data_IF_800759382968
#
_entry.id   IF_800759382968
#
_cell.length_a   1.000
_cell.length_b   1.000
_cell.length_c   1.000
_cell.angle_alpha   90.00
_cell.angle_beta   90.00
_cell.angle_gamma   90.00
#
_symmetry.space_group_name_H-M   'P 1'
#
loop_
_entity.id
_entity.type
_entity.pdbx_description
1 polymer ?
#
# COMPACT_ATOMS: atom_id res chain seq x y z
N UNK A 1 -5.75 28.72 -23.29
CA UNK A 1 -5.01 27.97 -23.54
C UNK A 1 -4.81 26.65 -21.99
N UNK A 2 -5.00 26.97 -21.15
CA UNK A 2 -4.44 25.51 -19.70
C UNK A 2 -5.26 24.10 -20.16
N UNK A 3 -6.34 24.33 -21.04
CA UNK A 3 -7.30 22.96 -21.44
C UNK A 3 -6.87 22.57 -23.02
N UNK A 4 -5.85 23.09 -23.63
CA UNK A 4 -5.32 22.63 -24.73
C UNK A 4 -3.52 21.75 -24.41
N UNK A 5 -3.31 22.19 -23.07
CA UNK A 5 -2.23 22.07 -22.69
C UNK A 5 -2.36 20.63 -21.76
N UNK A 6 -3.66 20.58 -21.95
CA UNK A 6 -3.96 19.62 -20.67
C UNK A 6 -4.41 18.01 -21.48
N UNK A 7 -4.64 18.33 -22.47
CA UNK A 7 -5.33 17.11 -23.44
C UNK A 7 -4.07 16.56 -24.13
N UNK A 8 -2.20 17.96 -24.33
CA UNK A 8 -1.33 17.52 -25.15
C UNK A 8 -0.62 16.09 -24.44
N UNK A 9 -0.30 16.35 -22.82
CA UNK A 9 -0.22 15.04 -22.36
C UNK A 9 -0.36 14.18 -22.57
N UNK A 10 -1.71 13.48 -22.35
CA UNK A 10 -1.99 12.29 -22.63
C UNK A 10 -2.15 11.54 -24.05
N UNK A 11 -1.94 12.90 -24.92
CA UNK A 11 -1.71 12.61 -26.66
C UNK A 11 0.17 11.79 -26.37
N UNK A 12 0.91 12.36 -25.60
CA UNK A 12 2.47 12.08 -25.86
C UNK A 12 2.47 10.98 -25.21
N UNK A 13 1.87 10.37 -24.43
CA UNK A 13 1.62 9.16 -23.49
C UNK A 13 1.47 8.44 -24.98
N UNK A 14 0.03 8.83 -25.43
CA UNK A 14 -0.12 7.29 -26.27
C UNK A 14 0.06 7.23 -27.38
N UNK A 15 1.11 8.93 -27.81
CA UNK A 15 2.08 8.63 -29.13
C UNK A 15 3.39 7.52 -28.93
N UNK A 16 4.10 7.70 -27.62
CA UNK A 16 4.97 6.82 -26.78
C UNK A 16 4.88 5.29 -26.34
N UNK A 17 3.57 5.17 -26.18
CA UNK A 17 3.14 4.13 -26.39
C UNK A 17 2.64 3.10 -27.82
N UNK A 18 2.56 4.01 -28.38
CA UNK A 18 2.44 3.34 -30.28
C UNK A 18 3.84 2.74 -30.74
N UNK A 19 4.39 3.79 -30.03
CA UNK A 19 5.70 3.96 -30.90
C UNK A 19 6.54 2.58 -30.15
N UNK A 20 6.43 2.34 -29.21
CA UNK A 20 7.02 1.74 -28.47
C UNK A 20 6.68 0.29 -27.64
N UNK A 21 5.34 0.48 -28.47
CA UNK A 21 4.34 -1.22 -28.45
C UNK A 21 4.73 -2.46 -27.79
N UNK A 22 6.23 -2.91 -28.38
CA UNK A 22 6.34 -4.26 -28.47
C UNK A 22 7.25 -4.22 -27.13
N UNK A 23 8.26 -2.77 -26.62
CA UNK A 23 8.37 -2.70 -25.30
C UNK A 23 7.33 -2.39 -23.81
N UNK A 24 6.16 -1.67 -24.66
CA UNK A 24 5.40 -1.81 -23.81
C UNK A 24 4.33 -3.07 -23.38
N UNK A 25 4.19 -4.04 -24.62
CA UNK A 25 3.70 -5.23 -24.81
C UNK A 25 4.91 -6.63 -23.48
N UNK A 26 5.99 -6.43 -23.40
CA UNK A 26 6.65 -6.88 -22.67
C UNK A 26 6.35 -6.62 -20.97
N UNK A 27 6.74 -5.20 -20.85
CA UNK A 27 6.40 -4.57 -19.57
C UNK A 27 5.01 -4.91 -18.91
N UNK A 28 3.89 -4.77 -20.11
CA UNK A 28 2.43 -5.56 -19.17
C UNK A 28 2.93 -6.53 -18.48
N UNK A 29 3.60 -7.90 -19.94
CA UNK A 29 3.25 -9.04 -19.46
C UNK A 29 4.39 -9.52 -18.07
N UNK A 30 5.09 -8.78 -18.15
CA UNK A 30 5.73 -8.89 -16.94
C UNK A 30 5.05 -8.23 -15.63
N UNK A 31 4.44 -7.43 -15.08
CA UNK A 31 3.88 -6.62 -14.79
C UNK A 31 2.70 -7.36 -14.38
N UNK A 32 1.72 -7.89 -15.23
CA UNK A 32 0.88 -8.91 -14.70
C UNK A 32 1.45 -10.42 -14.51
N UNK A 33 2.22 -10.54 -14.45
CA UNK A 33 3.31 -11.54 -14.19
C UNK A 33 3.07 -11.97 -12.73
N UNK A 34 3.52 -10.51 -12.20
CA UNK A 34 4.03 -10.21 -10.86
C UNK A 34 2.61 -10.02 -9.55
N UNK A 35 1.37 -9.52 -10.43
CA UNK A 35 0.15 -9.36 -10.18
C UNK A 35 -0.35 -10.42 -9.91
N UNK A 36 -0.04 -11.54 -10.88
CA UNK A 36 -0.43 -13.16 -10.97
C UNK A 36 -0.02 -14.02 -9.33
N UNK A 37 1.42 -13.71 -9.45
CA UNK A 37 2.42 -14.23 -8.84
C UNK A 37 2.41 -14.24 -7.56
N UNK A 38 2.61 -12.81 -7.22
CA UNK A 38 2.86 -12.35 -6.21
C UNK A 38 1.11 -11.40 -5.04
N UNK A 39 1.08 -10.46 -6.01
CA UNK A 39 -0.20 -9.40 -5.70
C UNK A 39 -1.47 -10.22 -5.06
N UNK A 40 -1.77 -11.03 -6.43
CA UNK A 40 -3.21 -11.70 -6.12
C UNK A 40 -2.96 -12.64 -4.78
N UNK A 41 -2.11 -13.76 -4.74
CA UNK A 41 -2.05 -14.75 -3.34
C UNK A 41 -1.73 -13.51 -1.96
N UNK A 42 -1.14 -12.53 -2.23
CA UNK A 42 -0.99 -12.03 -0.94
C UNK A 42 -2.15 -11.11 -0.64
N UNK A 43 -2.99 -10.66 -1.52
CA UNK A 43 -3.80 -9.54 -0.90
C UNK A 43 -5.28 -9.97 -1.18
N UNK A 44 -5.57 -10.58 -2.25
CA UNK A 44 -7.16 -10.95 -2.68
C UNK A 44 -7.92 -11.77 -1.40
N UNK A 45 -7.26 -12.83 -0.61
CA UNK A 45 -7.69 -13.28 0.35
C UNK A 45 -8.03 -12.45 1.51
N UNK A 46 -7.07 -11.46 1.72
CA UNK A 46 -7.31 -10.27 2.83
C UNK A 46 -8.39 -9.53 2.62
N UNK A 47 -8.30 -9.16 1.46
CA UNK A 47 -9.60 -8.35 0.38
C UNK A 47 -10.81 -8.84 1.32
N UNK A 48 -11.60 -9.95 0.56
CA UNK A 48 -12.80 -10.17 1.21
C UNK A 48 -12.58 -10.39 3.00
N UNK A 49 -11.67 -10.92 3.49
CA UNK A 49 -11.34 -11.12 4.91
C UNK A 49 -11.50 -9.66 5.69
N UNK A 50 -11.29 -8.80 5.32
CA UNK A 50 -11.36 -7.66 6.14
C UNK A 50 -12.43 -6.94 6.04
N UNK A 51 -13.57 -6.89 4.71
CA UNK A 51 -14.79 -6.72 4.01
C UNK A 51 -15.62 -7.47 5.39
N UNK A 52 -15.42 -8.63 5.60
CA UNK A 52 -16.33 -9.92 6.03
C UNK A 52 -16.09 -8.81 8.17
N UNK A 53 -15.09 -9.08 8.04
CA UNK A 53 -14.61 -8.51 9.52
C UNK A 53 -15.41 -7.41 9.87
N UNK A 54 -15.66 -6.09 9.01
CA UNK A 54 -16.11 -5.31 8.92
C UNK A 54 -17.59 -5.19 9.29
N UNK A 55 -18.36 -6.07 8.40
CA UNK A 55 -19.46 -6.18 8.38
C UNK A 55 -20.05 -6.81 9.57
N UNK A 56 -19.37 -8.04 9.93
CA UNK A 56 -19.24 -8.16 11.44
C UNK A 56 -19.65 -7.46 12.50
N UNK A 57 -18.91 -6.48 12.20
CA UNK A 57 -18.51 -5.24 13.59
C UNK A 57 -17.05 -5.59 14.30
N UNK A 58 -16.53 -5.89 13.65
CA UNK A 58 -14.94 -5.67 14.56
C UNK A 58 -14.61 -4.84 15.86
N UNK A 59 -15.66 -3.44 15.23
CA UNK A 59 -15.48 -2.11 16.46
C UNK A 59 -16.31 -2.36 17.48
N UNK A 60 -17.33 -4.02 17.39
CA UNK A 60 -17.82 -4.32 19.50
C UNK A 60 -17.18 -4.73 19.95
N UNK A 61 -15.63 -5.91 19.57
CA UNK A 61 -14.88 -5.95 20.27
C UNK A 61 -14.03 -5.24 20.86
N UNK A 62 -13.14 -4.47 19.23
CA UNK A 62 -12.45 -3.26 19.85
C UNK A 62 -12.60 -1.90 19.49
N UNK A 63 -11.76 -0.65 20.14
CA UNK A 63 -12.18 0.85 19.20
C UNK A 63 -12.26 0.85 17.91
N UNK A 64 -12.82 1.89 17.25
CA UNK A 64 -12.80 1.79 15.65
C UNK A 64 -11.67 2.33 15.33
N UNK A 65 -11.00 2.62 15.75
CA UNK A 65 -9.53 3.57 15.39
C UNK A 65 -8.65 2.42 15.29
N UNK A 66 -8.36 1.83 16.95
CA UNK A 66 -7.66 0.28 16.73
C UNK A 66 -7.85 -0.38 15.12
N UNK A 67 -9.47 -1.20 15.19
CA UNK A 67 -9.93 -1.68 13.87
C UNK A 67 -8.92 -1.18 12.73
N UNK A 68 -8.95 -0.02 12.44
CA UNK A 68 -8.37 0.54 11.40
C UNK A 68 -7.07 0.40 11.45
N UNK A 69 -6.33 0.49 12.79
CA UNK A 69 -4.80 0.14 12.80
C UNK A 69 -4.64 -1.66 12.65
N UNK A 70 -5.02 -2.35 12.99
CA UNK A 70 -5.45 -3.84 12.76
C UNK A 70 -5.46 -4.24 11.68
N UNK A 71 -6.26 -3.69 10.88
CA UNK A 71 -6.99 -3.54 9.36
C UNK A 71 -5.57 -3.13 8.62
N UNK A 72 -4.67 -1.87 8.58
CA UNK A 72 -3.48 -1.56 8.08
C UNK A 72 -2.30 -2.30 8.47
N UNK A 73 -2.76 -3.04 9.55
CA UNK A 73 -1.07 -4.07 10.03
C UNK A 73 -0.90 -5.33 9.36
N UNK A 74 -2.50 -5.54 9.16
CA UNK A 74 -2.63 -7.60 8.98
C UNK A 74 -2.75 -7.30 7.35
N UNK A 75 -3.76 -6.81 6.55
CA UNK A 75 -3.92 -6.56 5.62
C UNK A 75 -3.06 -5.92 4.47
N UNK A 76 -2.72 -4.76 5.32
CA UNK A 76 -1.82 -4.06 4.17
C UNK A 76 -2.53 -2.48 3.50
N UNK A 77 -1.98 -1.95 2.45
CA UNK A 77 -2.40 -1.43 1.68
C UNK A 77 -2.93 -2.01 0.68
N UNK A 78 -4.09 -1.25 -0.03
CA UNK A 78 -4.75 -0.08 0.83
C UNK A 78 -6.07 0.09 1.36
N UNK A 79 -5.91 -1.48 2.30
CA UNK A 79 -6.98 -1.97 2.80
C UNK A 79 -7.11 -1.08 4.24
N UNK A 80 -5.97 -0.57 4.48
CA UNK A 80 -5.90 0.33 6.24
C UNK A 80 -6.47 1.52 5.44
N UNK A 81 -6.15 2.14 4.76
CA UNK A 81 -6.85 3.63 4.24
C UNK A 81 -8.21 3.16 3.93
N UNK A 82 -8.55 2.22 3.08
CA UNK A 82 -10.01 2.15 3.10
C UNK A 82 -10.72 1.90 4.33
N UNK A 83 -10.30 1.19 5.05
CA UNK A 83 -11.02 1.08 6.49
C UNK A 83 -10.88 2.66 7.23
N UNK A 84 -10.21 3.19 7.60
CA UNK A 84 -10.18 4.34 7.88
C UNK A 84 -11.28 5.21 6.98
N UNK A 85 -11.65 5.31 5.83
CA UNK A 85 -12.60 6.27 4.84
C UNK A 85 -13.73 5.31 5.24
N UNK A 86 -13.97 4.20 5.38
CA UNK A 86 -15.13 3.54 5.49
C UNK A 86 -15.90 4.03 7.31
N UNK A 87 -14.75 3.81 8.21
CA UNK A 87 -14.99 4.01 9.27
C UNK A 87 -15.60 5.19 9.98
N UNK A 88 -14.98 6.21 8.98
CA UNK A 88 -15.30 7.65 9.08
C UNK A 88 -16.39 8.14 8.36
N UNK A 89 -17.00 7.43 7.33
CA UNK A 89 -18.32 7.65 6.29
C UNK A 89 -19.64 7.51 6.94
N UNK A 90 -19.27 6.04 7.95
CA UNK A 90 -20.15 5.51 8.80
C UNK A 90 -20.12 6.60 10.01
N UNK A 91 -19.19 7.20 10.55
CA UNK A 91 -19.51 8.41 12.02
C UNK A 91 -19.02 7.42 13.13
N UNK A 92 -17.96 6.45 12.78
CA UNK A 92 -17.70 5.70 13.71
C UNK A 92 -16.05 6.39 13.83
N UNK A 93 -15.69 6.62 13.67
CA UNK A 93 -14.81 8.10 14.15
C UNK A 93 -14.59 9.39 13.92
N UNK A 94 -14.28 9.65 14.38
CA UNK A 94 -13.77 11.45 14.09
C UNK A 94 -13.13 11.68 12.91
N UNK A 95 -13.36 13.14 12.44
CA UNK A 95 -12.40 13.61 11.18
C UNK A 95 -11.09 14.06 11.48
N UNK A 96 -10.85 13.80 13.01
CA UNK A 96 -9.51 14.18 13.39
C UNK A 96 -8.97 12.91 13.40
N UNK A 97 -9.64 11.45 14.16
CA UNK A 97 -9.10 10.44 13.90
C UNK A 97 -8.63 9.76 12.70
N UNK A 98 -9.66 9.98 12.18
CA UNK A 98 -9.43 9.55 10.57
C UNK A 98 -8.07 9.93 9.98
N UNK A 99 -8.45 11.88 10.05
CA UNK A 99 -7.00 12.47 9.67
C UNK A 99 -5.59 11.64 9.97
N UNK A 100 -5.33 11.34 11.25
CA UNK A 100 -4.35 10.76 12.46
C UNK A 100 -3.96 9.62 11.91
N UNK A 101 -5.37 8.87 11.74
CA UNK A 101 -5.10 7.20 11.08
C UNK A 101 -4.37 7.43 9.84
N UNK A 102 -5.07 7.60 8.71
CA UNK A 102 -4.32 8.14 7.81
C UNK A 102 -2.53 7.88 7.57
N UNK A 103 -1.66 8.40 8.69
CA UNK A 103 0.11 8.52 8.93
C UNK A 103 -0.07 7.30 9.33
N UNK A 104 -0.68 6.17 9.91
CA UNK A 104 -0.13 4.77 10.22
C UNK A 104 -1.09 3.48 9.43
N UNK A 105 -1.48 3.45 8.63
CA UNK A 105 -2.52 2.55 8.33
C UNK A 105 -2.10 2.28 6.80
N UNK A 106 -1.07 3.35 6.34
CA UNK A 106 -1.14 2.71 4.84
C UNK A 106 -0.04 1.76 4.79
N UNK A 107 0.19 0.59 5.67
CA UNK A 107 1.58 -0.26 5.58
C UNK A 107 1.68 -1.33 4.23
N UNK A 108 2.46 -2.14 3.93
CA UNK A 108 3.01 -3.02 3.67
C UNK A 108 2.13 -4.35 4.30
N UNK A 109 1.57 -5.36 3.50
CA UNK A 109 0.89 -6.56 4.36
C UNK A 109 2.52 -7.67 5.05
N UNK A 110 1.81 -8.47 6.63
CA UNK A 110 3.01 -9.07 6.40
C UNK A 110 3.22 -10.28 5.42
N UNK A 111 2.18 -10.51 4.73
CA UNK A 111 2.39 -11.31 3.34
C UNK A 111 3.32 -11.07 2.05
N UNK A 112 3.38 -9.49 1.94
CA UNK A 112 4.16 -9.00 1.34
C UNK A 112 5.72 -8.78 2.03
N UNK A 113 5.93 -8.33 2.76
CA UNK A 113 7.05 -8.53 3.59
C UNK A 113 7.62 -9.58 3.85
N UNK A 114 6.90 -10.78 4.19
CA UNK A 114 7.88 -12.30 4.80
C UNK A 114 7.83 -13.13 3.52
N UNK A 115 6.87 -13.38 2.95
CA UNK A 115 6.95 -14.14 1.95
C UNK A 115 7.07 -13.34 0.50
N UNK A 116 7.00 -12.25 0.02
CA UNK A 116 7.20 -11.83 -1.29
C UNK A 116 8.68 -10.80 -0.95
N UNK A 117 8.84 -10.22 -0.05
CA UNK A 117 10.06 -9.43 -0.09
C UNK A 117 11.32 -10.48 0.92
N UNK A 118 11.08 -11.21 2.26
CA UNK A 118 12.08 -11.50 2.82
C UNK A 118 12.20 -13.41 2.44
N UNK A 119 11.26 -13.85 2.17
CA UNK A 119 11.27 -15.37 1.51
C UNK A 119 11.68 -15.41 0.12
N UNK A 120 11.49 -15.22 -0.89
CA UNK A 120 11.09 -15.05 -2.35
C UNK A 120 12.60 -14.36 -2.38
N UNK A 121 12.65 -12.93 -2.38
CA UNK A 121 13.45 -11.84 -2.83
C UNK A 121 14.95 -12.11 -2.28
N UNK A 122 14.66 -12.09 -0.77
CA UNK A 122 15.92 -11.76 -0.33
C UNK A 122 16.35 -12.93 0.25
N UNK A 123 15.64 -14.50 0.13
CA UNK A 123 15.94 -15.91 0.12
C UNK A 123 16.61 -15.90 1.92
N UNK A 124 16.41 -14.88 2.39
CA UNK A 124 16.17 -14.66 4.33
C UNK A 124 14.85 -14.71 4.70
N UNK A 125 13.79 -15.42 5.10
CA UNK A 125 12.65 -15.18 5.91
C UNK A 125 12.64 -14.23 7.42
N UNK A 126 13.78 -14.70 7.51
CA UNK A 126 13.95 -14.42 8.72
C UNK A 126 13.94 -12.30 8.86
N UNK A 127 14.71 -12.03 7.60
CA UNK A 127 14.86 -10.53 6.91
C UNK A 127 13.29 -10.31 6.95
N UNK A 128 12.49 -10.86 6.23
CA UNK A 128 11.33 -10.55 5.90
C UNK A 128 10.06 -10.14 7.61
N UNK A 129 10.34 -10.92 8.42
CA UNK A 129 9.96 -11.01 10.18
C UNK A 129 10.45 -9.20 10.60
N UNK A 130 11.68 -9.34 10.80
CA UNK A 130 12.30 -8.45 11.05
C UNK A 130 11.92 -7.11 10.75
N UNK A 131 11.30 -6.96 9.17
CA UNK A 131 10.96 -5.85 8.35
C UNK A 131 9.49 -5.60 8.84
N UNK A 132 9.11 -6.75 9.05
CA UNK A 132 7.81 -6.52 9.42
C UNK A 132 7.57 -6.23 10.94
N UNK A 133 8.23 -6.46 11.88
CA UNK A 133 8.45 -6.15 13.26
C UNK A 133 8.83 -4.53 13.46
N UNK A 134 9.66 -4.56 12.41
CA UNK A 134 9.86 -2.82 12.56
C UNK A 134 9.00 -2.03 11.83
N UNK A 135 8.02 -1.80 10.88
CA UNK A 135 7.43 -1.70 10.66
C UNK A 135 6.22 -1.03 11.13
N UNK A 136 5.90 -2.69 12.26
CA UNK A 136 4.81 -2.75 12.86
C UNK A 136 5.47 -1.75 14.23
N UNK A 137 6.42 -1.56 14.79
CA UNK A 137 6.74 -0.60 15.68
C UNK A 137 6.65 0.62 15.72
N UNK A 138 6.79 1.19 14.20
CA UNK A 138 6.78 2.04 13.67
C UNK A 138 5.30 2.49 13.53
N UNK A 139 4.89 1.78 12.74
CA UNK A 139 3.27 2.31 13.01
C UNK A 139 2.62 2.66 14.29
N UNK A 140 2.95 1.42 15.36
CA UNK A 140 2.27 1.61 16.30
C UNK A 140 2.81 2.77 17.23
N UNK A 141 4.48 3.14 16.57
CA UNK A 141 4.30 4.27 17.93
C UNK A 141 4.10 5.77 17.20
N UNK A 142 3.74 6.16 15.42
CA UNK A 142 2.85 6.60 14.91
C UNK A 142 1.51 6.83 15.68
N UNK A 143 0.87 5.44 15.79
CA UNK A 143 -0.59 5.57 16.10
C UNK A 143 -0.89 6.50 17.96
N UNK A 144 0.52 5.55 18.95
CA UNK A 144 0.18 6.17 20.15
C UNK A 144 0.61 7.32 20.25
N UNK A 145 1.65 8.13 19.46
CA UNK A 145 1.85 9.69 19.68
C UNK A 145 0.73 10.35 18.68
N UNK A 146 -0.23 10.19 18.30
CA UNK A 146 -1.01 10.99 17.29
C UNK A 146 -2.48 10.63 17.06
N UNK A 147 -2.70 9.32 17.61
CA UNK A 147 -4.28 8.97 17.49
C UNK A 147 -5.08 9.66 18.97
N UNK A 148 -6.20 10.07 18.87
CA UNK A 148 -6.52 10.84 20.14
C UNK A 148 -7.27 9.57 20.78
N UNK A 149 -7.24 9.76 22.34
CA UNK A 149 -7.14 8.63 22.85
C UNK A 149 -8.99 8.64 23.29
N UNK A 150 -10.05 9.37 22.62
CA UNK A 150 -11.69 8.76 22.37
C UNK A 150 -11.74 7.95 22.57
N UNK A 151 -11.79 6.80 22.55
CA UNK A 151 -12.24 5.47 21.80
C UNK A 151 -13.53 4.94 22.51
N UNK A 152 -14.44 5.45 21.43
CA UNK A 152 -15.60 4.92 21.28
C UNK A 152 -15.73 3.41 21.04
N UNK A 153 -16.61 2.41 22.05
CA UNK A 153 -16.51 1.07 21.24
C UNK A 153 -18.20 1.41 20.22
N UNK A 154 -17.76 0.83 18.57
CA UNK A 154 -18.76 1.00 17.79
C UNK A 154 -19.72 0.22 18.25
N UNK A 155 -21.06 0.16 17.70
CA UNK A 155 -22.36 -0.08 17.97
C UNK A 155 -22.35 -1.88 16.83
N UNK A 156 -23.31 -3.00 17.08
CA UNK A 156 -23.26 -4.11 16.02
C UNK A 156 -23.64 -4.07 15.07
N UNK A 157 -22.74 -4.43 14.03
CA UNK A 157 -23.81 -4.90 12.51
C UNK A 157 -23.69 -6.12 12.40
N UNK A 158 -25.59 -6.19 12.40
CA UNK A 158 -25.78 -7.72 11.99
C UNK A 158 -26.09 -8.36 10.70
N UNK A 159 -24.73 -8.53 10.05
CA UNK A 159 -24.99 -8.61 8.70
C UNK A 159 -25.23 -10.47 8.66
N UNK A 160 -25.50 -11.19 7.56
CA UNK A 160 -26.17 -12.81 7.11
C UNK A 160 -24.68 -12.98 6.53
N UNK A 161 -23.82 -13.90 6.92
CA UNK A 161 -22.73 -14.66 6.88
C UNK A 161 -22.49 -14.70 5.23
N UNK A 162 -23.67 -15.25 4.35
CA UNK A 162 -23.36 -15.83 3.40
C UNK A 162 -23.71 -14.13 2.19
N UNK A 163 -24.21 -13.47 2.43
CA UNK A 163 -24.60 -11.68 2.02
C UNK A 163 -23.03 -11.03 2.17
N UNK A 164 -22.84 -11.01 2.86
CA UNK A 164 -21.20 -10.47 3.48
C UNK A 164 -20.44 -11.23 2.72
N UNK A 165 -20.07 -12.47 2.60
CA UNK A 165 -18.87 -13.24 1.92
C UNK A 165 -19.32 -12.78 0.40
N UNK A 166 -20.66 -12.81 -0.34
CA UNK A 166 -20.39 -12.48 -1.54
C UNK A 166 -20.30 -11.06 -2.07
N UNK A 167 -20.72 -10.48 -1.37
CA UNK A 167 -20.49 -8.59 -1.10
C UNK A 167 -19.05 -8.31 -1.53
N UNK A 168 -18.86 -9.35 -0.16
CA UNK A 168 -17.47 -9.22 -0.12
C UNK A 168 -16.11 -9.09 -1.11
N UNK A 169 -16.35 -10.89 -1.53
CA UNK A 169 -15.67 -11.25 -2.70
C UNK A 169 -16.08 -10.11 -4.22
N UNK A 170 -17.34 -9.79 -4.29
CA UNK A 170 -17.13 -8.60 -5.61
C UNK A 170 -16.19 -7.49 -5.13
N UNK A 171 -16.06 -7.02 -4.26
CA UNK A 171 -15.74 -5.65 -4.10
C UNK A 171 -14.17 -5.78 -3.48
N UNK A 172 -13.82 -6.93 -3.34
CA UNK A 172 -12.23 -7.18 -3.34
C UNK A 172 -11.72 -7.54 -4.55
N UNK A 173 -12.78 -8.15 -5.85
CA UNK A 173 -12.32 -8.58 -6.84
C UNK A 173 -12.03 -7.60 -8.14
N UNK A 174 -12.87 -6.11 -8.23
CA UNK A 174 -12.79 -5.08 -8.32
C UNK A 174 -11.69 -4.06 -7.57
N UNK A 175 -11.18 -4.42 -6.16
CA UNK A 175 -9.80 -4.02 -5.62
C UNK A 175 -8.86 -4.43 -6.39
N UNK A 176 -8.75 -5.54 -6.11
CA UNK A 176 -7.61 -6.38 -6.93
C UNK A 176 -7.35 -6.25 -8.35
N UNK A 177 -8.59 -5.81 -8.64
CA UNK A 177 -7.79 -5.54 -10.47
C UNK A 177 -7.49 -4.25 -10.67
N UNK A 178 -8.03 -3.10 -10.02
CA UNK A 178 -7.69 -1.52 -9.58
C UNK A 178 -6.32 -1.28 -8.98
N UNK A 179 -5.73 -1.90 -8.11
CA UNK A 179 -4.62 -2.52 -7.45
C UNK A 179 -3.45 -3.47 -8.86
N UNK A 180 -4.22 -4.20 -9.58
CA UNK A 180 -3.13 -4.52 -10.69
C UNK A 180 -2.95 -3.41 -11.95
N UNK A 181 -4.10 -3.33 -12.06
CA UNK A 181 -3.94 -2.14 -13.16
C UNK A 181 -3.32 -1.07 -13.26
N UNK A 182 -3.39 -0.49 -11.56
CA UNK A 182 -1.88 0.71 -11.27
C UNK A 182 -0.95 0.22 -11.37
N UNK A 183 -0.17 -1.11 -11.02
CA UNK A 183 0.77 -1.65 -11.04
C UNK A 183 1.20 -2.05 -12.18
N UNK A 184 0.50 -2.54 -13.33
CA UNK A 184 0.86 -2.67 -14.60
C UNK A 184 1.20 -1.37 -15.64
N UNK A 185 0.19 0.03 -14.70
CA UNK A 185 0.62 1.14 -15.73
C UNK A 185 1.96 1.87 -15.10
N UNK A 186 1.85 1.67 -14.00
CA UNK A 186 2.96 2.31 -13.57
C UNK A 186 4.55 1.46 -13.56
N UNK A 187 4.45 0.00 -13.92
CA UNK A 187 5.51 -1.02 -14.14
C UNK A 187 6.26 -0.72 -16.04
N UNK A 188 5.17 0.29 -16.27
CA UNK A 188 5.74 0.86 -18.15
C UNK A 188 6.48 1.72 -17.80
N UNK A 189 6.24 2.38 -17.07
CA UNK A 189 6.91 3.90 -16.40
C UNK A 189 8.31 3.32 -16.13
N UNK A 190 8.44 2.24 -15.08
CA UNK A 190 9.28 2.15 -14.20
C UNK A 190 10.85 1.41 -15.64
N UNK A 191 9.94 0.31 -16.36
CA UNK A 191 11.04 -0.42 -17.79
C UNK A 191 11.55 1.18 -18.62
N UNK A 192 11.11 2.43 -18.34
CA UNK A 192 11.44 3.03 -19.22
C UNK A 192 12.84 3.64 -18.54
N UNK A 193 12.88 3.46 -16.90
CA UNK A 193 13.86 4.14 -16.15
C UNK A 193 14.75 3.06 -16.00
N UNK A 194 15.00 1.72 -16.36
CA UNK A 194 15.70 0.40 -16.71
C UNK A 194 16.30 0.35 -17.62
N UNK A 195 16.09 1.91 -18.71
CA UNK A 195 16.97 2.18 -19.82
C UNK A 195 17.92 2.96 -20.23
N UNK A 196 17.79 3.82 -18.96
CA UNK A 196 18.46 5.04 -18.79
C UNK A 196 19.90 4.45 -18.02
N UNK A 197 21.31 5.00 -18.55
CA UNK A 197 22.24 4.97 -17.77
C UNK A 197 22.65 5.34 -16.66
N UNK A 198 22.20 4.94 -15.66
CA UNK A 198 22.27 5.89 -14.37
C UNK A 198 22.43 4.96 -13.60
N UNK A 199 23.12 5.21 -12.25
CA UNK A 199 23.41 4.10 -11.07
C UNK A 199 22.90 3.50 -11.16
N UNK A 200 23.15 2.14 -9.78
CA UNK A 200 21.65 0.84 -9.44
C UNK A 200 20.97 1.92 -8.10
N UNK A 201 21.86 2.46 -7.40
CA UNK A 201 20.99 2.92 -6.76
C UNK A 201 20.52 3.49 -6.98
N UNK A 202 20.26 4.63 -7.86
CA UNK A 202 19.23 5.99 -8.53
C UNK A 202 18.15 5.23 -9.04
N UNK A 203 18.50 3.96 -9.75
CA UNK A 203 17.70 3.76 -10.82
C UNK A 203 16.71 2.56 -9.44
N UNK A 204 17.24 1.37 -8.18
CA UNK A 204 16.22 1.21 -8.05
C UNK A 204 15.64 2.79 -6.76
N UNK A 205 16.05 3.50 -6.46
CA UNK A 205 14.99 4.36 -5.99
C UNK A 205 13.87 4.81 -6.76
N UNK A 206 14.34 5.21 -7.96
CA UNK A 206 13.98 6.10 -9.30
C UNK A 206 12.32 5.03 -9.52
N UNK A 207 12.54 3.39 -9.75
CA UNK A 207 12.03 2.44 -9.87
C UNK A 207 10.96 2.08 -8.73
N UNK A 208 11.76 1.63 -7.39
CA UNK A 208 10.98 1.42 -6.30
C UNK A 208 10.21 2.56 -5.97
N UNK A 209 10.41 3.80 -6.15
CA UNK A 209 9.58 5.05 -5.95
C UNK A 209 8.50 5.55 -6.51
N UNK A 210 8.35 4.99 -7.88
CA UNK A 210 7.65 5.10 -8.58
C UNK A 210 6.19 3.68 -8.04
N UNK A 211 7.03 2.53 -8.72
CA UNK A 211 6.27 1.22 -8.37
C UNK A 211 6.98 0.44 -7.46
N UNK A 212 6.32 0.11 -6.25
CA UNK A 212 7.46 -0.74 -5.11
C UNK A 212 7.68 -1.92 -5.08
N UNK A 213 6.96 -2.89 -6.23
CA UNK A 213 6.91 -4.49 -6.30
C UNK A 213 8.26 -4.41 -7.64
N UNK A 214 8.39 -3.63 -8.52
CA UNK A 214 9.01 -3.41 -9.68
C UNK A 214 10.66 -3.24 -8.92
N UNK A 215 10.59 -2.43 -8.21
CA UNK A 215 11.78 -1.57 -7.43
C UNK A 215 12.40 -2.56 -6.60
N UNK A 216 11.64 -3.60 -5.70
CA UNK A 216 11.65 -4.79 -4.62
C UNK A 216 12.28 -5.60 -5.28
N UNK A 217 11.85 -6.16 -7.15
CA UNK A 217 12.27 -6.63 -8.17
C UNK A 217 13.88 -6.66 -8.05
N UNK A 218 14.14 -5.25 -8.28
CA UNK A 218 15.94 -4.94 -8.24
C UNK A 218 16.60 -4.75 -7.39
N UNK A 219 16.03 -5.14 -6.06
CA UNK A 219 17.25 -5.29 -5.42
C UNK A 219 18.11 -6.67 -5.47
N UNK A 220 19.61 -6.25 -5.34
CA UNK A 220 20.35 -7.54 -5.55
C UNK A 220 21.20 -7.27 -4.11
N UNK A 221 22.33 -6.00 -4.90
CA UNK A 221 23.75 -5.60 -3.81
C UNK A 221 23.49 -4.39 -3.39
N UNK A 222 22.13 -3.96 -3.30
CA UNK A 222 21.85 -2.24 -2.52
C UNK A 222 21.96 -2.60 -1.43
N UNK A 223 22.74 -1.24 -0.91
CA UNK A 223 22.74 -1.45 0.53
C UNK A 223 20.92 -1.25 1.39
N UNK A 224 20.71 -2.17 2.42
CA UNK A 224 19.51 -2.78 3.06
C UNK A 224 18.97 -1.35 3.53
N UNK A 225 19.00 -0.47 3.52
CA UNK A 225 19.35 1.50 4.07
C UNK A 225 18.48 1.65 3.00
N UNK A 226 18.11 1.30 1.77
CA UNK A 226 17.65 1.87 0.56
C UNK A 226 16.41 1.12 0.45
N UNK A 227 16.33 -0.27 0.44
CA UNK A 227 15.34 -1.35 0.53
C UNK A 227 14.11 -0.78 2.15
N UNK A 228 14.68 -0.90 3.13
CA UNK A 228 14.04 -0.15 3.77
C UNK A 228 13.36 1.23 3.81
N UNK A 229 14.02 2.17 3.12
CA UNK A 229 13.48 3.20 2.91
C UNK A 229 12.29 3.09 2.00
N UNK A 230 12.48 2.52 0.76
CA UNK A 230 11.55 2.56 -0.02
C UNK A 230 9.94 1.70 0.41
N UNK A 231 10.39 0.28 1.13
CA UNK A 231 9.29 -0.01 1.34
C UNK A 231 8.43 0.81 2.41
N UNK A 232 9.38 1.60 3.35
CA UNK A 232 8.19 2.68 4.28
C UNK A 232 7.53 3.66 3.23
N UNK A 233 8.06 4.16 1.99
CA UNK A 233 7.48 4.66 0.91
C UNK A 233 6.54 4.06 0.36
N UNK A 234 6.80 2.87 0.18
CA UNK A 234 5.48 1.96 -0.64
C UNK A 234 5.53 2.44 -2.25
N UNK A 235 6.18 3.36 -2.85
CA UNK A 235 5.72 3.82 -4.12
C UNK A 235 4.81 4.80 -4.47
N UNK A 236 4.77 5.45 -5.64
CA UNK A 236 4.00 6.31 -5.99
C UNK A 236 2.51 5.45 -6.55
N UNK A 237 2.92 4.52 -6.69
CA UNK A 237 1.49 3.46 -7.06
C UNK A 237 0.48 3.52 -6.06
N UNK A 238 1.23 2.85 -5.19
CA UNK A 238 0.50 2.95 -3.73
C UNK A 238 0.03 4.11 -3.20
N UNK A 239 0.67 5.01 -3.17
CA UNK A 239 0.16 6.51 -2.92
C UNK A 239 -0.97 6.54 -3.50
N UNK A 240 -1.29 6.47 -4.72
CA UNK A 240 -2.40 6.90 -5.48
C UNK A 240 -3.57 5.41 -4.95
N UNK A 241 -3.31 4.59 -5.02
CA UNK A 241 -4.01 3.76 -4.71
C UNK A 241 -5.02 4.04 -3.27
N UNK A 242 -4.22 4.31 -2.30
CA UNK A 242 -4.26 5.11 -1.33
C UNK A 242 -5.42 6.32 -1.32
N UNK A 243 -4.64 7.11 -1.56
CA UNK A 243 -5.36 8.45 -2.64
C UNK A 243 -6.88 8.46 -2.88
N UNK A 244 -7.24 7.22 -3.75
CA UNK A 244 -8.35 6.53 -4.08
C UNK A 244 -9.20 6.84 -3.57
N UNK A 245 -9.26 6.03 -2.46
CA UNK A 245 -9.73 6.25 -1.23
C UNK A 245 -10.51 7.68 -0.35
N UNK A 246 -9.21 8.04 -0.09
CA UNK A 246 -9.16 9.42 0.71
C UNK A 246 -10.03 10.90 -0.07
N UNK A 247 -10.17 10.43 -1.55
CA UNK A 247 -10.90 11.98 -2.20
C UNK A 247 -11.87 11.33 -2.48
N UNK A 248 -12.05 10.10 -2.17
CA UNK A 248 -14.21 10.00 -1.72
C UNK A 248 -14.39 10.45 -0.59
N UNK A 249 -13.72 10.48 0.60
CA UNK A 249 -14.02 11.39 1.53
C UNK A 249 -13.78 12.90 1.47
N UNK A 250 -13.88 13.53 2.39
CA UNK A 250 -13.75 14.61 2.78
C UNK A 250 -12.11 14.86 3.45
N UNK A 251 -11.24 13.76 3.34
CA UNK A 251 -10.32 13.70 4.49
C UNK A 251 -9.09 14.55 3.81
N UNK A 252 -8.09 15.06 4.54
CA UNK A 252 -7.17 15.61 3.93
C UNK A 252 -5.96 14.50 3.49
N UNK A 253 -5.63 14.73 1.96
CA UNK A 253 -4.24 14.33 1.78
C UNK A 253 -3.34 14.18 2.43
N UNK A 254 -2.89 15.65 2.83
CA UNK A 254 -1.93 16.08 3.50
C UNK A 254 -1.18 14.63 4.56
N UNK A 255 -2.29 13.97 5.41
CA UNK A 255 -1.51 12.94 6.26
C UNK A 255 -1.38 11.50 5.98
N UNK A 256 -2.17 11.25 4.69
CA UNK A 256 -1.46 10.08 4.22
C UNK A 256 0.11 10.53 3.47
N UNK A 257 0.48 12.01 2.71
CA UNK A 257 1.61 12.34 2.81
C UNK A 257 2.69 11.94 3.87
N UNK A 258 2.17 12.64 5.09
CA UNK A 258 3.03 12.79 5.85
C UNK A 258 3.37 11.29 6.60
N UNK A 259 2.26 10.23 6.60
CA UNK A 259 2.61 9.27 7.19
C UNK A 259 3.47 8.60 6.29
N UNK A 260 3.77 8.34 4.70
CA UNK A 260 4.94 7.90 4.13
C UNK A 260 6.43 8.90 4.31
N UNK A 261 5.97 9.93 4.94
CA UNK A 261 7.74 10.52 4.69
C UNK A 261 7.99 9.79 6.03
N UNK A 262 7.16 9.71 7.31
CA UNK A 262 7.57 9.73 8.16
C UNK A 262 7.81 8.02 8.74
N UNK A 263 6.98 6.91 7.62
CA UNK A 263 7.17 5.35 7.88
C UNK A 263 8.90 5.24 6.93
N UNK A 264 9.47 6.21 5.45
CA UNK A 264 10.16 6.62 4.97
C UNK A 264 11.71 6.42 6.03
N UNK A 265 11.51 7.19 7.01
CA UNK A 265 12.80 7.19 7.84
C UNK A 265 12.72 6.63 8.94
N UNK A 266 11.62 6.03 9.98
CA UNK A 266 11.23 5.31 10.89
C UNK A 266 12.16 3.90 10.69
N UNK A 267 10.92 2.99 9.58
CA UNK A 267 11.67 1.73 9.19
C UNK A 267 12.76 1.24 8.92
N UNK A 268 13.37 2.50 8.68
CA UNK A 268 15.07 2.07 8.34
C UNK A 268 15.72 1.74 9.69
N UNK A 269 15.33 3.35 10.84
CA UNK A 269 15.83 2.88 11.74
C UNK A 269 15.43 2.22 12.60
N UNK A 270 14.35 1.69 12.93
CA UNK A 270 14.33 0.57 13.22
C UNK A 270 14.44 -0.50 13.19
N UNK A 271 14.82 -1.01 11.88
CA UNK A 271 15.53 -1.81 11.21
C UNK A 271 16.74 -2.55 11.70
N UNK A 272 17.36 -1.33 11.76
CA UNK A 272 19.16 -1.27 12.01
C UNK A 272 18.91 -1.31 13.34
N UNK A 273 18.17 -0.96 14.42
CA UNK A 273 18.18 -0.87 15.57
C UNK A 273 17.75 -2.20 16.30
N UNK A 274 16.70 -3.26 15.53
CA UNK A 274 16.79 -4.60 15.97
C UNK A 274 17.42 -5.69 15.58
N UNK A 275 18.46 -5.29 13.97
CA UNK A 275 19.29 -5.74 13.98
C UNK A 275 21.16 -5.89 14.84
N UNK A 276 20.98 -4.45 15.48
CA UNK A 276 22.16 -4.58 16.86
C UNK A 276 21.86 -5.29 18.09
N UNK A 277 20.48 -5.79 18.22
CA UNK A 277 20.35 -6.47 19.18
C UNK A 277 20.60 -8.07 18.71
#
# INVERSE_FOLDING_TARGET
MRTKAKALLPLMIIAVLVLLSAQVRRSVSDSLQLCATVLLPALFPFFIVSGILYDFGLDTLMPPAFCCFCIGAVCGYPLGTRAVCAYYGDGKITRTQAERLLLCTALASPAFLISAVGDKLLGQRALGYKLFLAQLCAALLIFLLFVPDKMKKGGAAGAKVSESFLKNTRIATDQILFVCALTVFFGIFCDFLKWLPIDENLRLLGVGGIEILHGVALFEKQPMLLLCALLGWSGFCVFVQCASFVRQSDLKLRYLWLGKIAMTLLLPLLFFLFSAI
#
